data_IF_132110809686
#
_entry.id   IF_132110809686
#
_cell.length_a   1.000
_cell.length_b   1.000
_cell.length_c   1.000
_cell.angle_alpha   90.00
_cell.angle_beta   90.00
_cell.angle_gamma   90.00
#
_symmetry.space_group_name_H-M   'P 1'
#
loop_
_entity.id
_entity.type
_entity.pdbx_description
1 polymer ?
#
# COMPACT_ATOMS: atom_id res chain seq x y z
N UNK A 1 15.03 -34.20 -24.37
CA UNK A 1 14.74 -33.89 -22.77
C UNK A 1 13.26 -33.25 -22.80
N UNK A 2 12.28 -33.82 -22.71
CA UNK A 2 10.86 -33.19 -22.42
C UNK A 2 11.05 -32.44 -20.91
N UNK A 3 11.27 -31.37 -20.58
CA UNK A 3 10.82 -30.59 -19.08
C UNK A 3 9.62 -30.18 -19.29
N UNK A 4 8.89 -31.20 -18.64
CA UNK A 4 7.57 -31.18 -17.82
C UNK A 4 7.32 -29.22 -17.39
N UNK A 5 6.71 -28.72 -18.18
CA UNK A 5 6.50 -27.37 -17.27
C UNK A 5 5.33 -27.40 -16.59
N UNK A 6 5.57 -27.49 -14.91
CA UNK A 6 4.23 -27.49 -14.20
C UNK A 6 4.02 -26.21 -14.48
N UNK A 7 2.59 -25.74 -14.75
CA UNK A 7 1.82 -24.64 -15.07
C UNK A 7 0.89 -24.40 -13.58
N UNK A 8 1.70 -23.55 -12.76
CA UNK A 8 0.92 -22.83 -11.57
C UNK A 8 -0.07 -21.60 -11.97
N UNK A 9 -0.80 -22.21 -11.10
CA UNK A 9 -2.45 -21.68 -11.18
C UNK A 9 -2.89 -20.48 -10.08
N UNK A 10 -3.16 -19.47 -10.21
CA UNK A 10 -3.66 -18.38 -9.12
C UNK A 10 -5.06 -17.78 -8.98
N UNK A 11 -6.18 -18.47 -7.98
CA UNK A 11 -7.06 -18.12 -8.09
C UNK A 11 -7.78 -17.66 -6.93
N UNK A 12 -8.45 -16.85 -7.08
CA UNK A 12 -9.03 -15.68 -6.48
C UNK A 12 -10.45 -16.10 -6.20
N UNK A 13 -11.38 -16.26 -4.58
CA UNK A 13 -12.31 -16.52 -4.05
C UNK A 13 -13.02 -16.00 -4.84
N UNK A 14 -13.55 -14.37 -5.28
CA UNK A 14 -14.32 -13.92 -6.02
C UNK A 14 -14.31 -14.22 -7.47
N UNK A 15 -13.28 -14.83 -8.32
CA UNK A 15 -13.17 -13.93 -9.57
C UNK A 15 -12.38 -15.94 -10.07
N UNK A 16 -12.55 -16.83 -9.52
CA UNK A 16 -12.36 -17.81 -9.95
C UNK A 16 -10.48 -18.28 -10.53
N UNK A 17 -10.86 -19.52 -11.33
CA UNK A 17 -9.19 -19.83 -11.16
C UNK A 17 -7.92 -19.07 -12.52
N UNK A 18 -7.38 -18.04 -12.04
CA UNK A 18 -6.27 -17.42 -13.40
C UNK A 18 -5.07 -18.53 -13.08
N UNK A 19 -4.79 -18.71 -14.90
CA UNK A 19 -3.64 -19.86 -14.82
C UNK A 19 -2.12 -18.78 -15.05
N UNK A 20 -1.32 -18.64 -14.26
CA UNK A 20 -0.03 -18.12 -15.02
C UNK A 20 0.64 -19.50 -15.71
N UNK A 21 0.14 -18.41 -17.09
CA UNK A 21 0.70 -19.14 -18.64
C UNK A 21 1.98 -18.21 -19.36
N UNK A 22 1.99 -17.45 -18.41
CA UNK A 22 3.06 -15.95 -19.52
C UNK A 22 4.53 -16.03 -18.52
N UNK A 23 5.08 -17.39 -17.73
CA UNK A 23 6.22 -17.16 -18.09
C UNK A 23 7.86 -18.15 -18.98
N UNK A 24 6.72 -19.15 -19.62
CA UNK A 24 7.56 -20.11 -20.74
C UNK A 24 7.74 -19.59 -22.27
N UNK A 25 6.78 -18.50 -22.44
CA UNK A 25 6.32 -18.41 -23.63
C UNK A 25 7.09 -17.07 -24.16
N UNK A 26 7.46 -16.20 -23.07
CA UNK A 26 8.20 -14.59 -23.08
C UNK A 26 9.98 -14.98 -23.07
N UNK A 27 10.43 -15.84 -23.08
CA UNK A 27 11.55 -16.34 -22.86
C UNK A 27 11.89 -17.45 -24.16
N UNK A 28 11.02 -17.32 -25.26
CA UNK A 28 11.60 -17.90 -26.78
C UNK A 28 11.77 -17.11 -27.39
N UNK A 29 12.05 -15.41 -27.24
CA UNK A 29 11.43 -14.53 -28.38
C UNK A 29 13.11 -13.55 -28.07
N UNK A 30 14.03 -13.77 -26.77
CA UNK A 30 14.97 -12.87 -26.81
C UNK A 30 15.99 -13.95 -27.24
N UNK A 31 16.75 -14.19 -28.63
CA UNK A 31 18.18 -14.48 -28.95
C UNK A 31 18.04 -13.17 -29.76
N UNK A 32 19.70 -12.95 -29.39
CA UNK A 32 19.93 -11.53 -29.74
C UNK A 32 20.50 -11.67 -31.47
N UNK A 33 19.52 -10.99 -32.27
CA UNK A 33 19.98 -11.23 -33.59
C UNK A 33 21.31 -9.82 -33.90
N UNK A 34 22.07 -10.20 -33.99
CA UNK A 34 23.51 -9.59 -34.43
C UNK A 34 23.03 -9.08 -35.52
N UNK A 35 23.21 -7.65 -35.73
CA UNK A 35 23.17 -6.66 -36.69
C UNK A 35 24.36 -6.67 -37.03
N UNK A 36 24.06 -6.83 -38.66
CA UNK A 36 25.27 -6.21 -39.65
C UNK A 36 25.22 -5.21 -40.28
N UNK A 37 25.75 -4.49 -40.17
CA UNK A 37 25.88 -2.71 -40.63
C UNK A 37 25.96 -2.91 -42.05
N UNK A 38 25.16 -2.55 -42.92
CA UNK A 38 25.42 -2.28 -44.00
C UNK A 38 24.32 -0.91 -44.63
N UNK A 39 25.58 0.36 -44.76
CA UNK A 39 24.97 1.73 -45.09
C UNK A 39 25.67 1.25 -46.90
N UNK A 40 23.82 2.24 -46.44
CA UNK A 40 23.81 2.93 -48.20
C UNK A 40 23.03 4.12 -48.39
N UNK A 41 23.94 5.15 -48.59
CA UNK A 41 23.52 6.40 -48.50
C UNK A 41 22.24 6.82 -49.66
N UNK A 42 21.49 7.75 -49.45
CA UNK A 42 20.84 8.61 -50.75
C UNK A 42 19.77 9.83 -50.20
N UNK A 43 20.29 11.12 -50.37
CA UNK A 43 19.68 12.36 -50.03
C UNK A 43 18.70 12.77 -51.39
N UNK A 44 18.20 13.91 -51.41
CA UNK A 44 16.70 13.91 -50.58
C UNK A 44 15.94 14.67 -52.34
N UNK A 45 14.82 14.22 -51.69
CA UNK A 45 13.94 15.42 -52.97
C UNK A 45 12.53 16.26 -52.17
N UNK A 46 12.94 17.47 -52.10
CA UNK A 46 11.90 18.40 -51.98
C UNK A 46 10.87 18.74 -52.80
N UNK A 47 9.68 19.14 -52.23
CA UNK A 47 8.69 20.05 -53.14
C UNK A 47 7.45 20.20 -52.01
N UNK A 48 7.14 20.88 -51.76
CA UNK A 48 6.35 22.08 -51.73
C UNK A 48 5.03 21.87 -51.73
N UNK A 49 4.81 22.93 -50.76
CA UNK A 49 3.18 23.68 -51.01
C UNK A 49 1.87 23.21 -51.77
N UNK A 50 0.69 23.32 -51.11
CA UNK A 50 -0.43 24.69 -51.88
C UNK A 50 -1.12 24.42 -50.12
N UNK A 51 -1.68 25.01 -49.36
CA UNK A 51 -3.08 25.75 -48.51
C UNK A 51 -4.07 25.41 -49.41
N UNK A 52 -5.40 25.48 -49.61
CA UNK A 52 -6.40 25.73 -49.63
C UNK A 52 -7.35 26.18 -48.23
N UNK A 53 -7.87 27.33 -48.23
CA UNK A 53 -9.35 27.98 -47.23
C UNK A 53 -10.78 27.09 -46.92
N UNK A 54 -10.85 27.09 -45.91
CA UNK A 54 -11.95 27.30 -45.22
C UNK A 54 -13.39 27.82 -46.23
N UNK A 55 -14.38 27.82 -45.97
CA UNK A 55 -15.48 28.47 -45.37
C UNK A 55 -16.26 27.68 -44.56
N UNK A 56 -16.50 27.99 -43.16
CA UNK A 56 -18.46 27.67 -42.77
C UNK A 56 -19.03 29.05 -43.38
N UNK A 57 -20.51 28.48 -43.48
CA UNK A 57 -20.99 29.28 -42.44
C UNK A 57 -22.61 28.64 -41.68
N UNK A 58 -22.55 29.26 -41.04
CA UNK A 58 -24.27 29.86 -40.29
C UNK A 58 -25.02 29.11 -39.74
N UNK A 59 -25.74 29.44 -38.19
CA UNK A 59 -26.79 29.15 -37.45
C UNK A 59 -28.06 29.40 -38.05
N UNK A 60 -29.13 28.85 -37.40
CA UNK A 60 -30.46 29.16 -37.59
C UNK A 60 -31.44 28.15 -36.22
N UNK A 61 -31.68 28.84 -35.52
CA UNK A 61 -32.40 29.04 -34.25
C UNK A 61 -34.23 28.57 -34.57
N UNK A 62 -34.68 28.19 -34.19
CA UNK A 62 -36.16 28.00 -33.88
C UNK A 62 -36.52 27.53 -32.67
N UNK A 63 -37.04 28.37 -31.90
CA UNK A 63 -37.69 28.08 -30.51
C UNK A 63 -39.24 27.71 -30.87
N UNK A 64 -39.60 27.14 -29.60
CA UNK A 64 -40.90 26.73 -29.62
C UNK A 64 -41.19 25.94 -28.51
N UNK A 65 -41.25 26.73 -27.20
CA UNK A 65 -42.24 25.40 -26.49
C UNK A 65 -44.13 26.34 -26.47
N UNK A 66 -44.69 26.11 -25.42
CA UNK A 66 -45.03 25.45 -24.80
C UNK A 66 -46.79 24.52 -24.66
N UNK A 67 -47.08 23.77 -24.26
CA UNK A 67 -48.82 23.43 -23.77
C UNK A 67 -48.49 22.47 -22.31
N UNK A 68 -48.79 23.03 -21.41
CA UNK A 68 -49.37 22.13 -20.09
C UNK A 68 -51.17 21.95 -20.16
N UNK A 69 -51.25 20.81 -19.55
CA UNK A 69 -52.92 20.37 -19.35
C UNK A 69 -52.39 18.96 -18.05
N UNK A 70 -52.33 19.75 -16.75
CA UNK A 70 -53.39 19.06 -15.50
C UNK A 70 -53.95 17.47 -16.00
N UNK A 71 -54.23 16.88 -15.10
CA UNK A 71 -54.49 16.68 -13.35
C UNK A 71 -55.56 15.71 -13.55
N UNK A 72 -55.64 14.61 -12.71
CA UNK A 72 -56.83 14.68 -11.44
C UNK A 72 -56.75 13.16 -10.91
N UNK A 73 -55.77 13.34 -9.40
CA UNK A 73 -56.94 12.29 -8.31
C UNK A 73 -56.22 10.80 -8.41
N UNK A 74 -55.80 10.73 -7.12
CA UNK A 74 -55.69 10.12 -5.86
C UNK A 74 -56.34 8.50 -6.19
N UNK A 75 -55.47 7.56 -5.41
CA UNK A 75 -55.46 7.01 -4.36
C UNK A 75 -54.31 6.45 -3.85
N UNK A 76 -53.98 6.24 -2.01
CA UNK A 76 -53.15 5.40 -0.98
C UNK A 76 -53.82 3.60 -1.01
N UNK A 77 -53.22 3.14 -0.47
CA UNK A 77 -52.30 2.44 -0.10
C UNK A 77 -51.78 1.17 -0.21
N UNK A 78 -50.38 1.38 -0.20
CA UNK A 78 -49.52 0.02 -0.05
C UNK A 78 -48.29 0.39 0.50
N UNK A 79 -47.63 0.38 1.54
CA UNK A 79 -46.78 -0.25 1.96
C UNK A 79 -45.75 -0.98 1.59
N UNK A 80 -44.65 -1.07 0.39
CA UNK A 80 -43.80 -1.60 0.34
C UNK A 80 -42.21 -0.94 0.34
N UNK A 81 -40.92 -1.50 1.56
CA UNK A 81 -39.96 -1.35 2.04
C UNK A 81 -39.39 -1.22 1.12
N UNK A 82 -38.39 0.13 0.72
CA UNK A 82 -37.50 0.52 0.41
C UNK A 82 -36.34 -0.27 1.26
N UNK A 83 -35.64 -0.72 0.19
CA UNK A 83 -33.93 -1.46 0.61
C UNK A 83 -33.41 -0.28 1.02
N UNK A 84 -32.91 -0.63 2.06
CA UNK A 84 -31.96 1.31 2.56
C UNK A 84 -31.07 0.64 1.97
N UNK A 85 -30.13 1.17 0.66
CA UNK A 85 -28.34 1.79 0.57
C UNK A 85 -27.61 1.59 1.02
N UNK A 86 -26.91 0.71 2.35
CA UNK A 86 -25.93 0.46 2.98
C UNK A 86 -25.14 1.56 2.75
N UNK A 87 -24.43 1.72 2.51
CA UNK A 87 -23.24 2.27 2.81
C UNK A 87 -22.04 1.58 3.43
N UNK A 88 -21.31 0.61 2.37
CA UNK A 88 -20.81 -0.42 3.31
C UNK A 88 -19.28 0.25 3.66
N UNK A 89 -19.98 0.62 5.46
CA UNK A 89 -18.47 1.50 6.15
C UNK A 89 -17.26 0.12 6.04
N UNK A 90 -16.12 0.76 6.08
CA UNK A 90 -15.12 -0.65 6.45
C UNK A 90 -15.14 -1.51 7.73
N UNK A 91 -15.24 -2.50 7.16
CA UNK A 91 -15.42 -3.27 8.33
C UNK A 91 -14.46 -3.42 9.44
N UNK A 92 -14.58 -3.43 10.00
CA UNK A 92 -13.23 -3.50 11.60
C UNK A 92 -12.44 -4.59 11.60
N UNK A 93 -11.39 -4.86 11.16
CA UNK A 93 -10.19 -5.71 11.03
C UNK A 93 -10.80 -6.66 12.45
N UNK A 94 -11.34 -7.31 12.27
CA UNK A 94 -11.27 -8.35 13.34
C UNK A 94 -10.13 -9.45 13.47
N UNK A 95 -9.17 -9.04 14.60
CA UNK A 95 -8.18 -9.82 14.26
C UNK A 95 -8.17 -11.22 14.85
N UNK A 96 -8.22 -11.98 13.52
CA UNK A 96 -8.29 -13.77 14.39
C UNK A 96 -6.87 -13.51 13.94
N UNK A 97 -6.16 -13.76 15.55
CA UNK A 97 -4.77 -14.43 15.84
C UNK A 97 -4.54 -15.59 15.26
N UNK A 98 -3.37 -16.00 14.22
CA UNK A 98 -3.23 -17.20 13.94
C UNK A 98 -2.34 -17.83 14.87
N UNK A 99 -2.79 -18.93 14.93
CA UNK A 99 -1.77 -20.00 16.35
C UNK A 99 -0.54 -19.76 16.37
N UNK A 100 0.44 -19.07 16.72
CA UNK A 100 1.62 -19.50 16.90
C UNK A 100 2.18 -20.39 17.84
N UNK A 101 3.57 -21.32 17.41
CA UNK A 101 3.88 -21.86 17.77
C UNK A 101 5.32 -21.12 17.50
N UNK A 102 6.21 -20.48 19.02
CA UNK A 102 7.02 -19.77 19.31
C UNK A 102 7.70 -20.67 19.42
N UNK A 103 9.04 -20.72 19.43
CA UNK A 103 10.18 -21.87 20.47
C UNK A 103 10.99 -20.97 21.54
N UNK A 104 11.01 -19.91 21.15
CA UNK A 104 12.36 -18.97 21.65
C UNK A 104 11.71 -17.63 22.02
N UNK A 105 12.15 -16.51 22.78
CA UNK A 105 12.49 -15.07 22.87
C UNK A 105 12.85 -14.56 21.62
N UNK A 106 12.22 -13.58 21.75
CA UNK A 106 13.12 -12.75 19.83
C UNK A 106 14.30 -12.43 20.56
N UNK A 107 15.67 -12.48 19.48
CA UNK A 107 16.57 -12.43 19.35
C UNK A 107 16.76 -11.33 18.78
N UNK A 108 18.16 -10.29 18.96
CA UNK A 108 18.39 -9.56 17.97
C UNK A 108 19.31 -8.92 17.77
N UNK A 109 20.66 -9.38 17.00
CA UNK A 109 21.98 -9.41 16.81
C UNK A 109 22.33 -8.27 15.29
N UNK A 110 23.67 -8.00 15.87
CA UNK A 110 24.14 -6.98 14.96
C UNK A 110 25.59 -7.25 14.26
N UNK A 111 25.94 -7.61 12.84
CA UNK A 111 27.21 -7.71 12.49
C UNK A 111 27.54 -6.92 11.52
N UNK A 112 28.26 -6.13 11.33
CA UNK A 112 28.80 -5.06 10.74
C UNK A 112 27.49 -4.51 10.49
N UNK A 113 26.52 -3.47 9.85
CA UNK A 113 25.73 -2.87 9.02
C UNK A 113 24.43 -3.95 9.19
N UNK A 114 24.93 -5.18 9.21
CA UNK A 114 23.30 -5.70 9.41
C UNK A 114 23.07 -6.79 10.48
N UNK A 115 21.56 -6.34 11.00
CA UNK A 115 20.58 -6.89 12.17
C UNK A 115 20.00 -7.58 11.38
N UNK A 116 20.23 -8.42 12.38
CA UNK A 116 19.15 -10.24 11.85
C UNK A 116 18.08 -10.23 13.45
N UNK A 117 17.01 -10.65 13.11
CA UNK A 117 15.71 -10.68 14.12
C UNK A 117 15.53 -12.13 13.94
N UNK A 118 15.94 -13.14 15.04
CA UNK A 118 15.21 -14.38 15.29
C UNK A 118 14.03 -14.51 16.55
N UNK A 119 13.40 -15.55 15.89
CA UNK A 119 11.72 -15.52 16.82
C UNK A 119 11.05 -14.10 16.68
N UNK A 120 10.58 -13.32 15.69
CA UNK A 120 10.16 -11.87 15.84
C UNK A 120 8.63 -12.50 16.14
N UNK A 121 8.33 -11.25 16.83
CA UNK A 121 6.49 -11.63 16.69
C UNK A 121 6.02 -11.33 15.47
N UNK A 122 5.36 -12.26 15.10
CA UNK A 122 4.13 -12.32 13.36
C UNK A 122 2.86 -12.41 13.61
N UNK A 123 2.29 -11.86 12.86
CA UNK A 123 1.09 -12.52 12.39
C UNK A 123 0.53 -12.11 11.24
N UNK A 124 -0.06 -12.85 10.78
CA UNK A 124 -0.98 -13.45 9.51
C UNK A 124 -2.35 -12.52 9.52
N UNK A 125 -2.83 -11.56 9.10
CA UNK A 125 -4.03 -10.73 8.34
C UNK A 125 -4.89 -11.33 7.29
N UNK A 126 -5.66 -12.00 7.55
CA UNK A 126 -6.88 -13.08 6.51
C UNK A 126 -7.87 -12.23 6.30
N UNK A 127 -8.74 -11.36 5.55
CA UNK A 127 -9.93 -10.95 5.33
C UNK A 127 -11.02 -12.23 5.44
N UNK A 128 -11.78 -12.02 6.21
CA UNK A 128 -12.88 -13.19 6.19
C UNK A 128 -13.77 -12.98 5.28
N UNK A 129 -14.18 -14.17 4.82
CA UNK A 129 -15.31 -14.17 3.67
C UNK A 129 -16.69 -14.95 4.33
N UNK A 130 -17.68 -14.63 3.27
CA UNK A 130 -19.21 -15.32 4.13
C UNK A 130 -18.95 -16.58 3.86
N UNK A 131 -18.09 -17.59 3.33
CA UNK A 131 -17.96 -18.86 2.61
C UNK A 131 -16.66 -19.53 3.25
N UNK A 132 -15.72 -18.75 4.14
CA UNK A 132 -14.51 -19.61 4.82
C UNK A 132 -13.69 -18.51 5.28
N UNK A 133 -12.59 -18.72 6.12
CA UNK A 133 -11.76 -18.08 6.93
C UNK A 133 -11.13 -16.81 6.17
N UNK A 134 -11.12 -16.87 5.01
CA UNK A 134 -10.34 -16.19 4.18
C UNK A 134 -8.61 -16.94 3.86
N UNK A 135 -8.55 -17.67 4.27
CA UNK A 135 -7.51 -18.76 3.77
C UNK A 135 -7.07 -19.09 2.65
N UNK A 136 -7.53 -18.77 1.64
CA UNK A 136 -7.66 -19.88 0.49
C UNK A 136 -6.23 -19.52 -0.13
N UNK A 137 -5.83 -20.55 -0.74
CA UNK A 137 -4.18 -20.33 -1.50
C UNK A 137 -4.21 -19.12 -2.73
N UNK A 138 -5.17 -19.03 -3.14
CA UNK A 138 -4.99 -17.50 -4.21
C UNK A 138 -5.76 -16.18 -3.36
N UNK A 139 -6.33 -16.11 -2.19
CA UNK A 139 -6.47 -14.66 -1.32
C UNK A 139 -5.36 -14.65 -1.08
N UNK A 140 -5.26 -13.38 -0.96
CA UNK A 140 -4.30 -12.74 -0.57
C UNK A 140 -4.35 -12.20 0.94
N UNK A 141 -3.76 -11.70 1.79
CA UNK A 141 -3.25 -10.95 2.93
C UNK A 141 -2.30 -10.64 3.24
N UNK A 142 -1.98 -10.21 4.94
CA UNK A 142 -1.37 -9.27 4.66
C UNK A 142 -0.08 -9.98 6.17
N UNK A 143 1.53 -9.48 6.00
CA UNK A 143 2.42 -10.37 7.12
C UNK A 143 2.19 -8.76 8.12
N UNK A 144 2.25 -9.28 8.88
CA UNK A 144 3.14 -7.71 10.16
C UNK A 144 3.66 -8.52 11.21
N UNK A 145 4.96 -8.08 11.36
CA UNK A 145 6.19 -7.66 12.22
C UNK A 145 5.60 -7.11 12.81
N UNK A 146 5.54 -7.50 14.56
CA UNK A 146 4.89 -6.41 15.70
C UNK A 146 6.41 -6.15 16.33
N UNK A 147 6.41 -4.85 16.97
CA UNK A 147 6.86 -4.64 18.22
C UNK A 147 8.09 -5.62 18.24
N UNK A 148 9.31 -5.12 17.80
CA UNK A 148 10.57 -5.53 17.27
C UNK A 148 11.34 -4.42 17.80
N UNK A 149 11.75 -4.68 19.10
CA UNK A 149 12.52 -3.98 20.18
C UNK A 149 14.19 -4.68 20.11
N UNK A 150 14.76 -2.99 19.78
CA UNK A 150 15.86 -3.21 19.38
C UNK A 150 16.86 -2.98 20.88
N UNK A 151 17.69 -3.07 21.22
CA UNK A 151 18.42 -3.62 22.96
C UNK A 151 19.02 -1.90 22.85
N UNK A 152 19.19 -1.15 23.66
CA UNK A 152 19.64 0.17 23.84
C UNK A 152 21.09 0.17 23.36
N UNK A 153 21.57 -0.59 24.13
CA UNK A 153 23.09 -0.88 23.65
C UNK A 153 23.43 -1.14 22.43
N UNK A 154 22.45 -1.18 21.60
CA UNK A 154 22.69 -1.55 20.02
C UNK A 154 22.76 -0.28 19.44
N UNK A 155 23.60 0.09 18.93
CA UNK A 155 23.83 1.75 18.21
C UNK A 155 23.48 0.77 16.63
N UNK A 156 22.32 2.07 16.50
CA UNK A 156 21.73 1.69 14.63
C UNK A 156 22.16 2.98 14.20
N UNK A 157 23.15 2.90 13.08
CA UNK A 157 23.71 4.14 12.54
C UNK A 157 22.71 4.20 10.96
N UNK A 158 22.62 5.69 10.62
CA UNK A 158 22.35 5.54 9.28
C UNK A 158 23.74 4.43 8.91
N UNK A 159 22.27 3.86 7.44
CA UNK A 159 22.55 2.80 6.19
C UNK A 159 22.76 1.17 7.41
N UNK A 160 22.59 1.30 8.51
CA UNK A 160 22.25 0.30 8.85
C UNK A 160 20.97 -0.24 8.48
N UNK A 161 20.79 -2.25 8.30
CA UNK A 161 19.58 -2.53 8.11
C UNK A 161 18.94 -4.13 8.96
N UNK A 162 17.79 -3.80 8.77
CA UNK A 162 17.04 -4.96 9.33
C UNK A 162 16.54 -5.75 8.55
N UNK A 163 16.87 -7.65 8.57
CA UNK A 163 16.79 -8.36 7.33
C UNK A 163 15.40 -9.36 7.46
N UNK A 164 14.48 -9.60 7.55
CA UNK A 164 14.18 -10.10 7.44
C UNK A 164 13.30 -11.20 6.20
N UNK A 165 13.38 -12.39 6.35
CA UNK A 165 13.14 -13.37 4.77
C UNK A 165 11.85 -13.95 5.51
N UNK A 166 11.15 -14.00 4.29
CA UNK A 166 9.95 -14.87 4.24
C UNK A 166 10.11 -16.14 3.73
N UNK A 167 9.32 -17.20 4.61
CA UNK A 167 9.30 -18.78 4.48
C UNK A 167 8.79 -18.99 3.19
N UNK A 168 9.26 -20.66 2.85
CA UNK A 168 8.78 -20.86 1.38
C UNK A 168 7.39 -20.71 1.13
N UNK A 169 6.12 -21.04 1.91
CA UNK A 169 5.01 -20.71 1.84
C UNK A 169 4.19 -19.35 1.62
N UNK A 170 5.40 -18.14 1.74
CA UNK A 170 4.88 -17.20 1.74
C UNK A 170 5.56 -15.79 0.61
N UNK A 171 4.90 -15.34 -0.10
CA UNK A 171 5.83 -14.87 -1.19
C UNK A 171 5.22 -13.10 -1.09
N UNK A 172 5.92 -11.99 -1.39
CA UNK A 172 5.57 -11.04 -1.78
C UNK A 172 4.64 -11.05 -2.92
N UNK A 173 3.66 -10.20 -3.73
CA UNK A 173 2.48 -10.19 -4.99
C UNK A 173 3.34 -9.98 -5.96
N UNK A 174 4.13 -8.74 -5.67
CA UNK A 174 5.32 -7.54 -6.71
C UNK A 174 6.34 -7.47 -5.48
N UNK A 175 7.19 -6.88 -6.15
CA UNK A 175 8.60 -5.81 -5.66
C UNK A 175 7.75 -4.72 -4.81
N UNK A 176 7.81 -3.89 -3.76
CA UNK A 176 7.44 -2.45 -3.83
C UNK A 176 8.67 -1.83 -2.37
N UNK A 177 8.58 -0.82 -2.40
CA UNK A 177 8.89 -0.41 -0.88
C UNK A 177 7.82 0.81 -0.55
N UNK A 178 8.15 1.27 0.84
CA UNK A 178 7.23 1.89 1.54
C UNK A 178 8.40 2.57 2.83
N UNK A 179 8.00 3.49 3.64
CA UNK A 179 8.94 4.38 4.70
C UNK A 179 7.95 4.00 5.86
N UNK A 180 9.35 3.54 7.06
CA UNK A 180 8.81 3.30 8.23
C UNK A 180 8.96 4.92 9.01
N UNK A 181 7.96 5.36 9.28
CA UNK A 181 7.61 6.66 9.81
C UNK A 181 7.44 6.62 11.55
N UNK A 182 8.05 7.24 12.42
CA UNK A 182 7.45 7.84 13.56
C UNK A 182 5.91 8.89 13.84
N UNK A 183 6.05 9.07 15.22
CA UNK A 183 4.56 9.39 15.19
C UNK A 183 4.32 10.67 15.20
N UNK A 184 5.80 11.59 14.36
CA UNK A 184 6.02 12.88 13.92
C UNK A 184 5.76 12.68 12.41
N UNK A 185 5.43 11.78 11.63
CA UNK A 185 5.56 11.62 10.57
C UNK A 185 6.81 11.86 9.74
N UNK A 186 7.80 11.52 10.63
CA UNK A 186 9.61 11.58 10.48
C UNK A 186 9.83 10.19 9.59
N UNK A 187 10.34 10.42 8.61
CA UNK A 187 11.01 8.53 8.33
C UNK A 187 12.13 8.63 9.25
N UNK A 188 12.07 6.96 9.29
CA UNK A 188 12.80 6.91 10.67
C UNK A 188 13.87 5.63 9.58
N UNK A 189 13.35 4.92 8.85
CA UNK A 189 14.12 4.05 7.37
C UNK A 189 12.86 3.92 6.44
N UNK A 190 13.93 3.20 5.53
CA UNK A 190 13.46 2.69 4.16
C UNK A 190 13.02 1.24 4.13
N UNK A 191 11.67 0.69 3.78
CA UNK A 191 11.67 -0.64 3.82
C UNK A 191 11.60 -0.92 2.03
N UNK A 192 11.89 -2.19 1.97
CA UNK A 192 12.31 -2.57 0.51
C UNK A 192 12.24 -4.08 0.09
N UNK A 193 11.06 -4.40 -0.55
CA UNK A 193 10.75 -6.16 -1.49
C UNK A 193 11.75 -6.46 -2.22
N UNK A 194 12.21 -7.87 -1.88
CA UNK A 194 12.73 -8.51 -2.83
C UNK A 194 12.42 -10.10 -3.00
N UNK A 195 11.52 -10.02 -4.34
CA UNK A 195 10.56 -11.43 -4.30
C UNK A 195 11.50 -12.68 -4.52
N UNK A 196 12.93 -12.45 -5.18
CA UNK A 196 13.40 -13.36 -5.90
C UNK A 196 14.68 -13.97 -4.49
N UNK A 197 14.65 -12.95 -3.75
CA UNK A 197 15.32 -13.26 -2.45
C UNK A 197 14.51 -13.86 -1.13
N UNK A 198 13.39 -13.50 -1.46
CA UNK A 198 11.93 -13.31 -0.11
C UNK A 198 12.96 -12.90 1.36
N UNK A 199 13.12 -11.58 0.52
CA UNK A 199 13.06 -10.75 1.60
C UNK A 199 12.45 -9.44 1.72
N UNK A 200 12.16 -9.10 2.82
CA UNK A 200 11.97 -7.30 3.10
C UNK A 200 13.07 -6.98 3.91
N UNK A 201 13.94 -5.57 2.79
CA UNK A 201 15.03 -4.78 3.98
C UNK A 201 14.77 -3.28 4.68
N UNK A 202 14.76 -2.94 5.56
CA UNK A 202 14.52 -1.53 5.92
C UNK A 202 16.54 -1.45 6.49
N UNK A 203 16.39 -0.52 5.65
CA UNK A 203 17.86 0.72 5.88
C UNK A 203 17.33 1.57 6.50
N UNK A 204 17.72 1.90 7.72
CA UNK A 204 17.77 2.82 8.75
C UNK A 204 18.56 4.60 8.27
N UNK A 205 18.03 5.63 8.62
CA UNK A 205 18.78 6.84 8.85
C UNK A 205 19.25 7.01 9.89
N UNK A 206 19.52 8.67 10.07
CA UNK A 206 20.33 8.75 11.25
C UNK A 206 19.15 9.32 12.69
N UNK A 207 17.43 8.59 12.29
CA UNK A 207 16.83 8.70 13.77
C UNK A 207 17.04 8.70 14.74
N UNK A 208 18.02 7.07 14.63
CA UNK A 208 17.88 5.98 15.64
C UNK A 208 19.41 6.44 16.03
N UNK A 209 20.33 6.81 15.42
CA UNK A 209 21.53 7.28 16.02
C UNK A 209 21.41 8.59 17.27
N UNK A 210 20.33 9.56 16.66
CA UNK A 210 20.01 11.07 17.46
C UNK A 210 18.95 10.63 18.72
N UNK A 211 17.94 9.50 18.69
CA UNK A 211 17.33 9.38 19.37
C UNK A 211 17.69 7.13 20.17
N UNK A 212 18.78 7.33 20.63
CA UNK A 212 19.31 5.73 20.98
C UNK A 212 18.38 4.95 21.80
N UNK A 213 17.68 5.45 22.73
CA UNK A 213 16.67 4.74 23.56
C UNK A 213 15.70 4.22 23.17
N UNK A 214 15.10 3.08 23.98
CA UNK A 214 13.55 2.79 23.23
C UNK A 214 13.56 2.40 21.57
N UNK A 215 14.36 1.99 21.60
CA UNK A 215 14.17 2.05 19.67
C UNK A 215 13.41 0.84 19.49
N UNK A 216 11.91 1.11 18.94
CA UNK A 216 11.34 -0.23 18.22
C UNK A 216 11.06 0.33 16.86
N UNK A 217 10.80 -1.09 16.22
CA UNK A 217 9.58 -1.00 14.90
C UNK A 217 8.56 -1.65 14.87
N UNK A 218 8.05 -2.03 14.15
CA UNK A 218 7.02 -2.70 13.37
C UNK A 218 6.72 -2.53 11.47
N UNK A 219 6.12 -3.32 10.98
CA UNK A 219 5.12 -3.55 9.54
C UNK A 219 4.73 -4.24 9.66
N UNK A 220 3.81 -3.79 8.41
CA UNK A 220 2.93 -4.88 7.54
C UNK A 220 2.81 -4.53 6.81
N UNK A 221 2.59 -5.65 5.20
CA UNK A 221 2.92 -5.34 3.86
C UNK A 221 1.71 -6.71 3.11
N UNK A 222 1.83 -6.49 2.39
CA UNK A 222 0.80 -7.22 1.62
C UNK A 222 1.71 -8.61 1.23
N UNK A 223 0.79 -9.59 1.33
CA UNK A 223 1.29 -11.10 0.59
C UNK A 223 0.63 -12.09 0.18
N UNK A 224 1.14 -13.32 -0.36
CA UNK A 224 0.51 -13.88 -1.03
C UNK A 224 1.03 -15.19 -0.68
N UNK A 225 0.35 -16.85 -0.70
CA UNK A 225 0.06 -17.78 -0.78
C UNK A 225 1.59 -18.71 -2.01
N UNK A 226 2.38 -19.17 -1.94
CA UNK A 226 3.14 -19.86 -3.27
C UNK A 226 2.80 -21.48 -3.69
N UNK A 227 3.65 -21.65 -4.45
CA UNK A 227 3.16 -23.10 -4.84
C UNK A 227 3.44 -23.95 -4.19
N UNK A 228 3.95 -23.69 -2.45
CA UNK A 228 4.25 -24.65 -1.63
C UNK A 228 3.17 -24.92 -0.86
N UNK A 229 2.27 -23.92 -0.59
CA UNK A 229 1.46 -24.61 -0.14
C UNK A 229 -0.27 -25.38 -0.83
N UNK A 230 -0.68 -26.02 -0.05
CA UNK A 230 -2.17 -26.93 -0.77
C UNK A 230 -3.32 -26.64 -0.23
N UNK A 231 -3.98 -26.73 -0.86
CA UNK A 231 -5.85 -26.02 -0.40
C UNK A 231 -6.32 -27.25 0.20
N UNK A 232 -7.03 -26.81 1.32
CA UNK A 232 -7.66 -28.12 2.30
C UNK A 232 -6.39 -28.49 3.46
N UNK A 233 -5.37 -27.48 3.22
CA UNK A 233 -4.20 -28.34 4.41
C UNK A 233 -3.72 -27.38 5.41
N UNK A 234 -2.93 -28.07 6.17
CA UNK A 234 -2.51 -27.15 7.11
C UNK A 234 -0.68 -26.44 6.42
N UNK A 235 -1.06 -25.37 6.63
CA UNK A 235 0.46 -24.28 6.08
C UNK A 235 1.29 -23.88 7.58
N UNK A 236 2.45 -24.69 7.63
CA UNK A 236 3.58 -23.68 8.73
C UNK A 236 4.51 -23.26 8.39
N UNK A 237 4.14 -21.57 7.84
CA UNK A 237 5.56 -21.09 7.35
C UNK A 237 5.96 -20.49 8.65
N UNK A 238 7.17 -20.51 8.94
CA UNK A 238 8.30 -20.27 9.64
C UNK A 238 9.05 -19.18 9.35
N UNK A 239 8.64 -17.78 9.91
CA UNK A 239 9.22 -16.40 9.95
C UNK A 239 10.44 -16.33 10.89
N UNK A 240 11.69 -16.94 10.23
CA UNK A 240 13.23 -16.55 11.28
C UNK A 240 12.40 -17.09 12.57
N UNK A 241 11.90 -18.41 12.71
CA UNK A 241 11.83 -19.31 13.96
C UNK A 241 11.06 -19.30 14.67
N UNK A 242 9.71 -18.06 14.29
CA UNK A 242 8.59 -17.90 14.60
C UNK A 242 7.45 -18.76 13.73
N UNK A 243 6.91 -19.64 13.72
CA UNK A 243 6.22 -20.73 12.95
C UNK A 243 4.74 -20.61 13.80
N UNK A 244 3.32 -20.25 12.15
CA UNK A 244 2.45 -20.14 12.09
C UNK A 244 1.20 -21.24 11.85
N UNK A 245 0.52 -21.08 12.35
CA UNK A 245 -0.39 -22.62 11.62
C UNK A 245 -1.48 -22.27 11.35
N UNK A 246 -1.96 -22.38 9.61
CA UNK A 246 -2.67 -21.94 9.02
C UNK A 246 -3.54 -22.97 8.10
N UNK A 247 -4.31 -23.40 8.95
CA UNK A 247 -5.81 -24.39 7.71
C UNK A 247 -5.83 -23.22 5.87
N UNK A 248 -5.50 -23.98 5.13
CA UNK A 248 -5.77 -22.93 4.22
C UNK A 248 -7.08 -23.68 3.68
N UNK A 249 -7.87 -23.20 3.42
CA UNK A 249 -9.58 -23.14 3.00
C UNK A 249 -9.52 -23.78 1.61
N UNK A 250 -10.42 -25.01 1.56
CA UNK A 250 -10.44 -25.63 0.55
C UNK A 250 -10.70 -24.67 -0.89
N UNK A 251 -10.43 -25.49 -2.02
CA UNK A 251 -10.49 -24.40 -3.40
C UNK A 251 -12.30 -24.83 -3.31
N UNK A 252 -12.97 -23.98 -4.02
CA UNK A 252 -14.87 -23.63 -4.07
C UNK A 252 -14.84 -24.39 -5.43
N UNK A 253 -15.38 -25.64 -5.46
CA UNK A 253 -15.92 -26.13 -6.93
C UNK A 253 -16.24 -24.65 -8.34
N UNK A 254 -16.21 -25.06 -8.80
CA UNK A 254 -16.58 -24.35 -10.45
C UNK A 254 -17.82 -25.39 -10.61
N UNK A 255 -18.71 -24.71 -10.85
CA UNK A 255 -20.34 -24.95 -11.51
C UNK A 255 -20.86 -24.53 -12.39
N UNK A 256 -20.11 -25.15 -13.53
CA UNK A 256 -20.92 -24.77 -14.84
C UNK A 256 -22.46 -24.14 -15.11
N UNK A 257 -23.08 -24.69 -14.13
CA UNK A 257 -24.45 -24.09 -14.14
C UNK A 257 -24.67 -22.61 -13.88
N UNK A 258 -24.35 -22.05 -12.95
CA UNK A 258 -24.17 -21.05 -11.93
C UNK A 258 -23.29 -19.83 -12.27
N UNK A 259 -21.91 -19.99 -12.96
CA UNK A 259 -21.38 -19.01 -13.41
C UNK A 259 -20.85 -19.39 -14.92
N UNK A 260 -21.81 -17.95 -15.54
CA UNK A 260 -21.85 -17.60 -17.27
C UNK A 260 -20.63 -17.26 -17.22
N UNK A 261 -19.95 -15.88 -16.24
CA UNK A 261 -18.78 -15.28 -16.56
C UNK A 261 -18.16 -14.70 -15.34
N UNK A 262 -16.73 -14.95 -14.94
CA UNK A 262 -15.87 -14.69 -14.59
C UNK A 262 -14.69 -13.52 -14.74
N UNK A 263 -14.33 -12.24 -13.71
CA UNK A 263 -13.29 -11.68 -14.36
C UNK A 263 -12.24 -11.45 -13.18
N UNK A 264 -11.06 -11.03 -13.11
CA UNK A 264 -9.98 -11.07 -12.20
C UNK A 264 -8.89 -10.41 -12.54
N UNK A 265 -8.12 -9.80 -11.91
CA UNK A 265 -6.93 -9.29 -11.98
C UNK A 265 -5.57 -9.25 -10.96
N UNK A 266 -5.07 -9.40 -11.15
CA UNK A 266 -3.53 -9.14 -10.29
C UNK A 266 -2.59 -8.11 -10.91
N UNK A 267 -1.64 -7.51 -10.26
CA UNK A 267 -0.20 -7.09 -10.06
C UNK A 267 0.66 -8.00 -10.85
N UNK A 268 1.19 -7.63 -11.60
CA UNK A 268 2.24 -8.28 -12.40
C UNK A 268 3.61 -8.66 -11.48
N UNK A 269 4.44 -9.27 -11.11
CA UNK A 269 5.59 -9.76 -10.11
C UNK A 269 6.69 -9.12 -10.58
N UNK A 270 6.58 -8.99 -12.18
CA UNK A 270 7.75 -8.69 -12.44
C UNK A 270 7.72 -6.98 -12.74
N UNK A 271 6.60 -6.59 -12.97
CA UNK A 271 6.65 -4.60 -12.66
C UNK A 271 5.72 -4.42 -12.34
N UNK A 272 5.94 -4.13 -11.07
CA UNK A 272 4.06 -3.61 -10.35
C UNK A 272 3.33 -2.45 -11.11
N UNK A 273 3.91 -1.60 -12.26
CA UNK A 273 3.00 -0.96 -13.10
C UNK A 273 1.92 -1.62 -13.50
N UNK A 274 2.36 -2.96 -13.98
CA UNK A 274 1.57 -3.69 -14.84
C UNK A 274 0.56 -4.63 -14.16
N UNK A 275 -0.63 -4.45 -14.56
CA UNK A 275 -1.66 -4.94 -14.62
C UNK A 275 -1.97 -6.41 -15.41
N UNK A 276 -2.56 -7.37 -14.90
CA UNK A 276 -2.74 -8.79 -15.53
C UNK A 276 -4.26 -8.73 -15.47
N UNK A 277 -5.15 -8.76 -16.65
CA UNK A 277 -6.65 -9.40 -16.68
C UNK A 277 -6.42 -10.32 -17.07
N UNK A 278 -8.01 -10.95 -16.60
CA UNK A 278 -8.20 -12.43 -16.82
C UNK A 278 -9.83 -12.27 -16.72
N UNK A 279 -10.31 -12.72 -18.10
CA UNK A 279 -11.55 -13.15 -18.21
C UNK A 279 -12.10 -14.53 -18.36
N UNK A 280 -12.93 -15.38 -17.61
CA UNK A 280 -13.41 -16.75 -18.23
C UNK A 280 -15.24 -16.54 -18.32
N UNK A 281 -15.05 -17.16 -19.35
CA UNK A 281 -16.97 -17.92 -20.02
C UNK A 281 -16.94 -19.00 -20.76
N UNK A 282 -18.22 -19.47 -20.42
CA UNK A 282 -18.82 -20.56 -21.01
C UNK A 282 -18.51 -21.84 -20.85
N UNK A 283 -18.46 -21.95 -19.04
CA UNK A 283 -18.05 -22.73 -18.39
C UNK A 283 -18.75 -24.08 -19.04
N UNK A 284 -19.86 -23.87 -19.25
CA UNK A 284 -20.97 -25.05 -19.44
C UNK A 284 -20.45 -25.36 -21.10
N UNK A 285 -19.63 -25.12 -21.87
CA UNK A 285 -19.66 -25.08 -23.38
C UNK A 285 -20.61 -25.09 -24.21
N UNK A 286 -21.49 -24.37 -23.96
CA UNK A 286 -23.12 -23.76 -24.80
C UNK A 286 -22.37 -23.20 -26.22
N UNK A 287 -22.83 -23.47 -27.28
CA UNK A 287 -22.25 -22.97 -28.41
C UNK A 287 -22.77 -21.82 -28.60
N UNK A 288 -21.89 -20.46 -28.42
CA UNK A 288 -21.90 -19.02 -28.46
C UNK A 288 -21.82 -18.64 -29.85
N UNK A 289 -22.18 -18.15 -30.28
CA UNK A 289 -22.74 -17.04 -31.66
C UNK A 289 -22.39 -15.66 -31.30
N UNK A 290 -21.66 -15.05 -32.37
CA UNK A 290 -21.48 -12.91 -32.19
C UNK A 290 -21.57 -12.54 -31.11
N UNK A 291 -20.78 -13.32 -30.32
CA UNK A 291 -20.42 -12.70 -29.06
C UNK A 291 -19.87 -11.55 -28.87
N UNK A 292 -20.28 -10.34 -28.03
CA UNK A 292 -19.64 -9.08 -27.82
C UNK A 292 -19.39 -9.08 -26.14
N UNK A 293 -18.16 -8.55 -25.98
CA UNK A 293 -17.30 -8.18 -24.92
C UNK A 293 -16.83 -6.56 -24.88
N UNK A 294 -17.26 -6.10 -24.06
CA UNK A 294 -17.21 -4.76 -23.68
C UNK A 294 -16.15 -4.19 -22.59
N UNK A 295 -15.09 -4.01 -22.79
CA UNK A 295 -14.16 -4.28 -21.60
C UNK A 295 -13.85 -2.73 -21.02
N UNK A 296 -13.75 -2.25 -20.29
CA UNK A 296 -13.74 -0.84 -19.53
C UNK A 296 -12.63 -1.22 -18.43
N UNK A 297 -11.49 -0.20 -18.45
CA UNK A 297 -10.83 0.10 -17.13
C UNK A 297 -11.15 1.74 -17.07
N UNK A 298 -10.22 1.79 -15.69
CA UNK A 298 -9.97 3.00 -14.89
C UNK A 298 -9.34 4.10 -15.38
N UNK A 299 -9.53 4.96 -15.69
CA UNK A 299 -8.56 6.33 -16.77
C UNK A 299 -7.15 6.23 -16.30
N UNK A 300 -6.66 5.50 -15.29
CA UNK A 300 -5.61 5.73 -14.63
C UNK A 300 -4.58 4.53 -15.45
N UNK A 301 -4.93 3.77 -16.59
CA UNK A 301 -4.57 2.80 -17.41
C UNK A 301 -4.61 2.70 -18.87
N UNK A 302 -3.41 2.03 -19.10
CA UNK A 302 -2.94 2.37 -20.53
C UNK A 302 -3.15 0.77 -20.83
N UNK A 303 -3.00 0.17 -22.00
CA UNK A 303 -3.41 -0.84 -22.75
C UNK A 303 -1.92 -1.17 -23.44
N UNK A 304 -1.66 -2.80 -22.92
CA UNK A 304 -0.05 -2.87 -23.22
C UNK A 304 -0.17 -3.81 -24.49
N UNK A 305 -0.34 -3.21 -25.63
CA UNK A 305 0.15 -3.40 -27.16
C UNK A 305 0.51 -4.74 -27.10
N UNK A 306 -0.07 -5.67 -28.29
CA UNK A 306 0.23 -6.82 -28.15
C UNK A 306 -0.42 -7.50 -27.15
N UNK A 307 -0.31 -7.38 -25.92
CA UNK A 307 -0.72 -8.45 -24.78
C UNK A 307 -2.33 -9.30 -25.06
N UNK A 308 -3.10 -9.26 -25.80
CA UNK A 308 -4.26 -9.57 -25.34
C UNK A 308 -4.37 -11.24 -26.48
N UNK A 309 -4.73 -11.95 -25.55
CA UNK A 309 -4.27 -13.40 -25.48
C UNK A 309 -5.73 -14.26 -25.05
N UNK A 310 -6.81 -14.28 -26.31
CA UNK A 310 -7.83 -15.31 -25.97
C UNK A 310 -7.75 -16.48 -26.35
N UNK A 311 -7.72 -17.59 -25.45
CA UNK A 311 -7.18 -18.77 -25.58
C UNK A 311 -8.60 -19.48 -25.21
N UNK A 312 -8.86 -21.41 -25.59
CA UNK A 312 -9.66 -22.23 -25.52
C UNK A 312 -9.05 -23.20 -23.96
N UNK A 313 -9.47 -23.33 -23.40
CA UNK A 313 -9.41 -24.77 -22.37
C UNK A 313 -10.77 -25.81 -22.55
N UNK A 314 -10.72 -27.23 -22.40
CA UNK A 314 -11.42 -28.23 -22.55
C UNK A 314 -11.97 -28.41 -21.52
N UNK A 315 -10.94 -28.52 -19.96
CA UNK A 315 -11.35 -28.66 -18.56
C UNK A 315 -10.11 -27.91 -17.97
N UNK A 316 -11.08 -26.77 -17.38
CA UNK A 316 -10.46 -26.01 -16.05
C UNK A 316 -9.32 -26.81 -14.98
N UNK A 317 -9.45 -27.92 -14.63
CA UNK A 317 -9.02 -28.73 -13.63
C UNK A 317 -7.65 -29.46 -13.77
N UNK A 318 -7.57 -29.90 -15.27
CA UNK A 318 -6.36 -30.29 -15.96
C UNK A 318 -5.99 -29.38 -17.36
N UNK A 319 -6.58 -28.56 -17.23
CA UNK A 319 -5.89 -27.37 -18.51
C UNK A 319 -6.14 -28.25 -19.97
N UNK A 320 -6.38 -29.41 -20.14
CA UNK A 320 -6.84 -29.93 -21.57
C UNK A 320 -6.93 -29.47 -22.80
N UNK A 321 -6.14 -29.86 -23.76
CA UNK A 321 -6.41 -28.79 -24.94
C UNK A 321 -6.29 -27.59 -25.24
N UNK A 322 -5.26 -27.23 -24.14
CA UNK A 322 -5.11 -25.61 -24.26
C UNK A 322 -4.56 -25.10 -25.92
N UNK A 323 -5.28 -24.07 -26.10
CA UNK A 323 -5.49 -23.71 -27.52
C UNK A 323 -5.25 -22.09 -27.89
N UNK A 324 -4.96 -21.23 -28.67
CA UNK A 324 -4.95 -20.08 -29.10
C UNK A 324 -6.68 -19.88 -29.65
N UNK A 325 -7.62 -19.22 -29.42
CA UNK A 325 -9.00 -18.74 -29.89
C UNK A 325 -8.61 -17.22 -30.78
N UNK A 326 -7.23 -16.61 -31.34
CA UNK A 326 -6.99 -15.87 -31.85
C UNK A 326 -7.77 -15.89 -33.51
N UNK A 327 -7.88 -16.83 -34.04
CA UNK A 327 -8.64 -17.45 -34.89
C UNK A 327 -10.33 -17.10 -34.88
N UNK A 328 -10.54 -16.82 -34.03
CA UNK A 328 -11.66 -16.93 -33.43
C UNK A 328 -12.20 -15.43 -33.14
N UNK A 329 -11.41 -14.39 -33.35
CA UNK A 329 -11.66 -13.18 -33.26
C UNK A 329 -12.55 -12.85 -35.04
N UNK A 330 -13.41 -12.21 -34.47
CA UNK A 330 -14.34 -11.47 -35.27
C UNK A 330 -14.02 -9.96 -35.64
N UNK A 331 -13.72 -9.15 -34.24
CA UNK A 331 -12.94 -7.84 -34.39
C UNK A 331 -12.95 -7.65 -33.10
N UNK A 332 -11.35 -6.65 -32.90
CA UNK A 332 -11.06 -6.02 -31.43
C UNK A 332 -10.88 -4.58 -32.42
N UNK A 333 -11.90 -3.79 -31.37
CA UNK A 333 -11.44 -2.18 -31.30
C UNK A 333 -10.95 -2.10 -30.14
N UNK A 334 -9.77 -1.61 -30.10
CA UNK A 334 -9.45 -0.77 -28.64
C UNK A 334 -9.67 0.91 -29.16
N UNK A 335 -10.06 1.14 -27.67
CA UNK A 335 -10.37 2.80 -27.69
C UNK A 335 -9.82 3.51 -25.91
N UNK A 336 -10.36 4.56 -26.19
CA UNK A 336 -9.35 4.87 -24.56
C UNK A 336 -10.07 4.54 -23.47
N UNK A 337 -9.84 3.52 -22.48
CA UNK A 337 -9.96 3.40 -21.90
C UNK A 337 -10.77 1.79 -21.80
N UNK A 338 -10.76 1.37 -22.56
CA UNK A 338 -11.31 -0.40 -22.92
C UNK A 338 -11.09 -0.64 -24.28
N UNK A 339 -11.80 -2.13 -24.86
CA UNK A 339 -11.60 -2.71 -25.61
C UNK A 339 -13.18 -2.77 -26.28
N UNK A 340 -13.38 -2.95 -27.03
CA UNK A 340 -14.46 -3.87 -27.63
C UNK A 340 -14.27 -5.24 -28.42
N UNK A 341 -14.24 -6.66 -28.20
CA UNK A 341 -14.08 -7.72 -29.14
C UNK A 341 -15.32 -8.22 -29.01
N UNK A 342 -15.15 -8.86 -31.00
CA UNK A 342 -16.45 -10.12 -30.91
C UNK A 342 -15.54 -11.14 -31.03
N UNK A 343 -16.57 -12.41 -30.99
CA UNK A 343 -15.86 -13.75 -31.44
C UNK A 343 -17.17 -14.02 -32.55
N UNK A 344 -16.42 -15.30 -32.99
CA UNK A 344 -16.76 -16.10 -34.21
C UNK A 344 -17.62 -16.88 -33.44
N UNK A 345 -18.45 -17.75 -33.74
CA UNK A 345 -19.11 -19.31 -32.91
C UNK A 345 -18.10 -20.12 -32.11
N UNK A 346 -17.91 -20.13 -31.07
CA UNK A 346 -17.79 -21.55 -30.51
C UNK A 346 -18.51 -22.37 -29.84
N UNK A 347 -17.37 -23.00 -29.09
CA UNK A 347 -18.07 -24.31 -27.77
C UNK A 347 -17.86 -24.77 -26.93
N UNK A 348 -16.26 -23.92 -26.52
CA UNK A 348 -15.16 -24.33 -25.76
C UNK A 348 -15.28 -23.41 -24.58
N UNK A 349 -14.68 -23.57 -23.39
CA UNK A 349 -14.27 -22.71 -22.49
C UNK A 349 -13.50 -21.12 -22.96
N UNK A 350 -13.89 -19.95 -22.87
CA UNK A 350 -12.98 -19.37 -22.66
C UNK A 350 -11.84 -18.36 -22.17
N UNK A 351 -11.16 -18.37 -22.41
CA UNK A 351 -10.01 -17.68 -21.38
C UNK A 351 -9.56 -16.20 -22.42
N UNK A 352 -9.50 -15.21 -21.61
CA UNK A 352 -8.84 -14.01 -22.52
C UNK A 352 -8.20 -13.38 -21.28
N UNK A 353 -6.58 -13.20 -21.58
CA UNK A 353 -5.79 -12.47 -21.07
C UNK A 353 -5.33 -10.86 -21.99
N UNK A 354 -4.94 -9.91 -20.85
CA UNK A 354 -4.22 -9.34 -21.86
C UNK A 354 -3.68 -8.05 -20.42
N UNK A 355 -3.28 -7.03 -20.72
CA UNK A 355 -1.95 -6.49 -19.53
C UNK A 355 -2.82 -5.24 -19.91
N UNK A 356 -2.82 -4.12 -19.09
CA UNK A 356 -2.58 -2.88 -19.04
C UNK A 356 -1.70 -2.17 -17.76
N UNK A 357 -1.22 -0.99 -18.16
CA UNK A 357 -0.09 -0.38 -17.18
C UNK A 357 -0.79 0.87 -16.25
N UNK A 358 -0.36 1.24 -15.52
CA UNK A 358 -0.72 2.59 -14.78
C UNK A 358 -0.05 3.56 -15.53
N UNK A 359 -0.53 4.75 -15.78
CA UNK A 359 -0.35 5.90 -16.38
C UNK A 359 1.04 7.00 -14.80
N UNK A 360 0.38 6.31 -13.90
CA UNK A 360 1.57 6.95 -12.43
C UNK A 360 1.86 5.95 -11.70
N UNK A 361 2.87 6.53 -10.94
CA UNK A 361 3.34 5.06 -9.95
C UNK A 361 2.87 5.08 -9.63
N UNK A 362 3.01 3.48 -8.82
CA UNK A 362 2.00 2.55 -7.77
C UNK A 362 1.71 3.66 -6.89
N UNK A 363 2.49 3.65 -6.17
CA UNK A 363 1.99 4.94 -5.14
C UNK A 363 0.72 5.87 -4.84
N UNK A 364 0.75 6.53 -5.82
CA UNK A 364 0.26 7.51 -6.60
C UNK A 364 -1.20 7.18 -7.24
N UNK A 365 -1.42 5.83 -7.25
CA UNK A 365 -2.00 5.30 -8.08
C UNK A 365 -3.33 5.08 -7.32
N UNK A 366 -4.66 4.80 -7.81
CA UNK A 366 -5.98 4.03 -6.77
C UNK A 366 -5.71 2.66 -7.19
N UNK A 367 -5.99 2.09 -6.69
CA UNK A 367 -6.95 0.20 -6.79
C UNK A 367 -7.21 0.35 -8.30
N UNK A 368 -6.73 -0.57 -8.92
CA UNK A 368 -7.37 0.05 -10.79
C UNK A 368 -8.42 -1.24 -10.22
N UNK A 369 -9.63 -0.40 -11.50
CA UNK A 369 -11.00 -0.92 -11.54
C UNK A 369 -10.80 -1.19 -13.21
N UNK A 370 -11.65 -2.80 -13.35
CA UNK A 370 -12.13 -3.08 -14.85
C UNK A 370 -13.30 -3.50 -14.70
N UNK A 371 -14.42 -2.86 -15.73
CA UNK A 371 -15.41 -2.99 -15.55
C UNK A 371 -16.13 -4.29 -17.10
N UNK A 372 -17.11 -5.13 -17.16
CA UNK A 372 -17.45 -5.58 -18.48
C UNK A 372 -18.77 -5.85 -18.21
N UNK A 373 -19.04 -5.87 -19.50
CA UNK A 373 -20.44 -6.08 -20.19
C UNK A 373 -20.01 -7.39 -21.47
N UNK A 374 -21.02 -8.23 -21.52
CA UNK A 374 -20.77 -9.34 -21.91
C UNK A 374 -22.46 -9.70 -22.65
N UNK A 375 -22.71 -9.74 -24.01
CA UNK A 375 -24.00 -10.42 -24.62
C UNK A 375 -23.77 -11.12 -25.85
N UNK A 376 -24.76 -12.23 -25.56
CA UNK A 376 -24.37 -12.77 -27.35
C UNK A 376 -24.89 -12.75 -28.09
N UNK A 377 -25.34 -13.27 -29.20
CA UNK A 377 -25.49 -13.00 -30.20
C UNK A 377 -27.25 -12.53 -30.77
N UNK A 378 -27.61 -13.08 -29.41
CA UNK A 378 -29.27 -12.72 -29.20
C UNK A 378 -29.38 -11.60 -28.89
N UNK A 379 -28.21 -11.12 -28.25
CA UNK A 379 -28.59 -9.75 -26.77
C UNK A 379 -28.56 -9.94 -25.83
N UNK A 380 -28.65 -11.33 -25.43
CA UNK A 380 -28.41 -12.01 -24.03
C UNK A 380 -27.50 -11.81 -22.75
N UNK A 381 -27.72 -11.01 -21.78
CA UNK A 381 -26.48 -10.54 -20.90
C UNK A 381 -26.03 -11.77 -20.60
N UNK A 382 -24.45 -12.16 -20.83
CA UNK A 382 -23.73 -12.79 -19.58
C UNK A 382 -23.39 -12.34 -18.09
N UNK A 383 -22.58 -11.22 -19.09
CA UNK A 383 -22.33 -10.11 -18.05
C UNK A 383 -22.71 -9.10 -18.08
N UNK A 384 -22.87 -8.57 -17.00
CA UNK A 384 -23.74 -6.84 -17.36
C UNK A 384 -23.01 -5.84 -15.91
N UNK A 385 -21.90 -4.89 -16.53
CA UNK A 385 -21.24 -4.36 -15.84
C UNK A 385 -20.23 -4.89 -14.75
N UNK A 386 -20.22 -6.29 -14.77
CA UNK A 386 -19.15 -7.28 -13.79
C UNK A 386 -17.67 -6.40 -13.31
N UNK A 387 -17.73 -5.82 -12.26
CA UNK A 387 -16.51 -4.86 -12.23
C UNK A 387 -15.65 -6.00 -11.35
N UNK A 388 -14.37 -6.02 -11.24
CA UNK A 388 -13.61 -6.56 -10.82
C UNK A 388 -12.31 -5.66 -10.62
N UNK A 389 -11.46 -5.51 -9.79
CA UNK A 389 -10.56 -4.67 -8.72
C UNK A 389 -8.76 -5.04 -8.55
N UNK A 390 -8.19 -4.38 -8.51
CA UNK A 390 -6.83 -5.36 -8.26
C UNK A 390 -6.02 -4.17 -7.05
N UNK A 391 -6.16 -4.61 -6.02
CA UNK A 391 -5.65 -4.14 -4.78
C UNK A 391 -4.06 -4.30 -5.14
N UNK A 392 -3.42 -2.47 -5.38
CA UNK A 392 -2.32 -2.44 -5.12
C UNK A 392 -1.53 -2.79 -4.27
N UNK A 393 -0.60 -3.83 -4.36
CA UNK A 393 0.63 -4.57 -3.75
C UNK A 393 1.44 -2.85 -2.58
N UNK A 394 1.65 -3.02 -1.32
CA UNK A 394 2.40 -2.22 -0.36
C UNK A 394 2.66 -2.58 0.71
N UNK A 395 3.33 -1.65 1.78
CA UNK A 395 3.04 -1.97 2.82
C UNK A 395 3.47 -0.68 3.61
N UNK A 396 3.33 -0.52 5.04
CA UNK A 396 3.64 0.20 5.77
C UNK A 396 4.43 0.32 7.16
N UNK A 397 5.29 1.12 7.58
CA UNK A 397 5.68 0.69 8.68
C UNK A 397 5.83 1.70 10.08
N UNK A 398 6.29 1.65 10.89
CA UNK A 398 5.97 2.31 12.34
C UNK A 398 7.38 2.05 12.99
N UNK A 399 8.02 3.41 13.56
CA UNK A 399 9.14 3.22 14.46
C UNK A 399 8.77 4.04 15.60
N UNK A 400 9.50 3.73 16.65
CA UNK A 400 9.70 5.01 18.29
C UNK A 400 10.75 5.20 18.05
N UNK A 401 11.61 5.85 19.14
CA UNK A 401 12.49 5.58 20.44
C UNK A 401 12.61 6.93 20.72
N UNK A 402 13.45 7.18 21.91
CA UNK A 402 13.85 8.25 22.84
C UNK A 402 15.26 8.84 22.92
N UNK A 403 15.07 10.24 23.08
CA UNK A 403 16.43 11.00 23.11
C UNK A 403 17.17 10.51 24.68
N UNK A 404 18.46 10.83 24.36
CA UNK A 404 18.75 10.57 26.01
C UNK A 404 18.23 11.92 26.61
N UNK A 405 17.55 12.17 28.27
CA UNK A 405 17.23 13.25 28.72
C UNK A 405 18.56 13.98 28.90
N UNK A 406 18.11 15.10 28.03
CA UNK A 406 19.24 16.49 28.52
C UNK A 406 19.45 16.34 29.65
N UNK A 407 20.49 16.12 30.58
CA UNK A 407 20.36 16.43 32.11
C UNK A 407 19.53 17.68 32.53
N UNK A 408 18.95 17.88 33.87
CA UNK A 408 18.45 19.32 34.39
C UNK A 408 19.50 19.85 34.47
N UNK A 409 19.38 21.22 34.00
CA UNK A 409 21.18 21.86 34.75
C UNK A 409 20.56 22.12 36.07
N UNK A 410 21.71 21.86 36.76
CA UNK A 410 21.76 21.66 38.30
C UNK A 410 21.84 22.95 38.47
N UNK A 411 20.04 23.39 39.42
CA UNK A 411 20.09 24.19 39.88
C UNK A 411 21.14 25.43 40.29
N UNK A 412 20.82 26.51 39.14
CA UNK A 412 22.63 27.18 40.14
C UNK A 412 22.01 27.41 41.16
N UNK A 413 23.45 27.66 41.70
CA UNK A 413 23.45 27.60 43.26
C UNK A 413 22.56 29.06 43.53
N UNK A 414 21.79 28.60 44.75
CA UNK A 414 21.16 30.01 45.23
C UNK A 414 21.96 30.87 44.99
N UNK A 415 22.21 32.25 45.09
CA UNK A 415 23.11 32.84 45.45
C UNK A 415 23.06 33.52 46.92
N UNK A 416 24.59 32.58 47.43
CA UNK A 416 24.85 32.71 49.24
C UNK A 416 23.92 34.41 49.06
N UNK A 417 23.06 34.30 50.52
CA UNK A 417 21.86 35.27 50.84
C UNK A 417 23.75 36.74 51.10
N UNK A 418 23.30 37.74 50.69
CA UNK A 418 24.46 38.52 50.96
C UNK A 418 24.39 38.75 52.01
N UNK A 419 25.57 38.84 52.60
CA UNK A 419 26.02 38.77 54.47
C UNK A 419 24.59 40.25 54.44
N UNK A 420 23.96 39.55 55.57
CA UNK A 420 23.34 40.83 56.52
C UNK A 420 24.17 42.20 56.23
N UNK A 421 23.96 43.02 56.24
CA UNK A 421 24.83 44.27 56.97
C UNK A 421 25.30 44.35 58.05
N UNK A 422 26.43 44.73 58.63
CA UNK A 422 26.67 44.29 60.16
C UNK A 422 25.83 45.14 60.56
N UNK A 423 25.02 45.09 62.21
CA UNK A 423 24.42 46.04 62.32
C UNK A 423 25.43 47.50 62.62
N UNK A 424 25.02 48.47 61.79
CA UNK A 424 25.88 49.72 61.98
C UNK A 424 26.18 50.00 63.61
N UNK A 425 27.50 50.53 63.86
CA UNK A 425 27.68 50.59 65.58
C UNK A 425 26.70 51.56 65.79
N UNK A 426 26.76 51.14 67.27
CA UNK A 426 25.48 52.15 67.83
C UNK A 426 26.13 53.19 67.61
N UNK A 427 25.68 54.50 67.89
CA UNK A 427 26.10 55.55 67.97
C UNK A 427 26.81 56.09 69.08
N UNK A 428 28.06 55.78 69.31
CA UNK A 428 28.69 56.20 70.47
C UNK A 428 27.62 57.28 71.12
N UNK A 429 27.09 56.96 72.58
CA UNK A 429 26.78 57.80 73.65
C UNK A 429 27.33 58.95 73.80
N UNK A 430 26.35 60.37 73.21
CA UNK A 430 27.05 61.63 73.09
C UNK A 430 28.02 61.70 74.79
N UNK A 431 28.80 62.79 74.69
CA UNK A 431 29.76 63.17 75.80
C UNK A 431 28.82 63.30 76.51
N UNK A 432 28.54 63.61 77.95
CA UNK A 432 28.04 64.42 78.91
C UNK A 432 28.64 65.49 78.59
N UNK A 433 27.64 66.23 78.73
CA UNK A 433 28.08 67.85 78.73
C UNK A 433 28.91 67.77 80.00
N UNK A 434 29.86 68.73 79.84
CA UNK A 434 31.10 69.29 80.44
C UNK A 434 30.29 70.37 81.67
N UNK A 435 30.15 70.23 83.23
CA UNK A 435 29.78 70.74 84.13
C UNK A 435 30.29 71.87 83.52
N UNK A 436 29.42 72.79 83.36
CA UNK A 436 29.36 74.26 83.72
C UNK A 436 30.28 74.70 84.09
N UNK A 437 31.48 75.49 84.35
CA UNK A 437 32.39 76.20 85.28
C UNK A 437 31.57 76.86 85.95
N UNK A 438 31.94 76.60 87.77
CA UNK A 438 31.39 77.36 88.89
C UNK A 438 31.92 78.92 88.22
N UNK A 439 30.96 79.94 88.32
CA UNK A 439 30.95 81.53 88.32
C UNK A 439 32.29 81.76 89.05
N UNK A 440 33.18 82.08 88.40
CA UNK A 440 34.72 82.97 89.87
C UNK A 440 34.11 84.08 90.57
N UNK A 441 34.05 83.61 91.38
CA UNK A 441 33.82 84.40 93.41
C UNK A 441 34.06 85.84 92.80
N UNK A 442 33.35 87.04 92.62
CA UNK A 442 33.06 88.39 92.75
C UNK A 442 34.32 89.21 93.06
N UNK A 443 35.08 89.96 92.77
CA UNK A 443 36.03 90.72 93.55
C UNK A 443 35.30 91.73 94.38
N UNK A 444 36.44 90.98 95.82
CA UNK A 444 35.44 92.49 96.89
C UNK A 444 36.29 93.36 96.57
N UNK A 445 35.22 94.32 96.69
CA UNK A 445 35.30 95.40 96.35
C UNK A 445 36.67 96.23 97.71
N UNK A 446 37.15 96.66 96.72
CA UNK A 446 38.49 97.93 97.74
C UNK A 446 38.13 98.44 98.56
N UNK A 447 38.69 98.62 99.93
CA UNK A 447 38.27 99.56 101.13
C UNK A 447 38.11 101.45 100.02
N UNK A 448 37.30 102.45 100.46
CA UNK A 448 37.34 103.55 100.53
C UNK A 448 38.24 104.14 101.03
N UNK A 449 39.19 105.09 100.87
CA UNK A 449 40.11 106.01 100.95
C UNK A 449 39.36 106.94 102.01
N UNK A 450 39.89 107.33 103.35
CA UNK A 450 39.41 107.69 103.93
C UNK A 450 39.79 109.73 103.56
N UNK A 451 39.14 110.66 104.38
CA UNK A 451 39.39 111.79 103.75
C UNK A 451 40.48 112.13 104.87
N UNK A 452 40.75 113.50 103.84
CA UNK A 452 41.40 114.90 104.54
C UNK A 452 40.93 115.88 103.88
#
# INVERSE_FOLDING_TARGET
MNKNIKLGYTKSKAYGLCGVILTAALMMVMAPRAYADEATTATPATETVATTETPAPTAETTTETPATTEATTAETPATTETPATTEATPAEQGSNETPTISTGATEITKEGDTITVKNPDVDMHFTKSADGNGTGKYVNFKVEYKDIKFPDSMAINQGDKVVFHMPEEVSFRTNFDFDVMNHDNQVVGHAQTDMEKGTVTTTFNDVFTKNPLNKQMSMIFDAKWTEAVTSGKEATPNFDGTVKKVLVDPEPELDPTTEKFSKWGSQAPEDPQIMRWTFRLNLAKQTLENLIIKDRWSADQEFVEGSLEPFFVDDVKTWSNYTSAKEYLDSFHLQNGGFDLKMKKFDRILYVNYRTKLTTPVKESNDPVNAVWVTDGAGNPLANNYRAHIALAGGKGRASSENIPTPEPEPKPEPKPEPKPEPKPEPKPEPKPEPKPEPKPEPKPEPKPEPK
#
